data_IF_636749220432
#
_entry.id   IF_636749220432
#
_cell.length_a   1.000
_cell.length_b   1.000
_cell.length_c   1.000
_cell.angle_alpha   90.00
_cell.angle_beta   90.00
_cell.angle_gamma   90.00
#
_symmetry.space_group_name_H-M   'P 1'
#
loop_
_entity.id
_entity.type
_entity.pdbx_description
1 polymer ?
#
# COMPACT_ATOMS: atom_id res chain seq x y z
N UNK A 1 -42.09 -18.42 -86.41
CA UNK A 1 -40.82 -18.37 -87.11
C UNK A 1 -39.65 -18.63 -86.69
N UNK A 2 -38.47 -19.64 -86.41
CA UNK A 2 -37.35 -19.04 -86.69
C UNK A 2 -36.56 -18.69 -85.36
N UNK A 3 -36.22 -20.13 -84.66
CA UNK A 3 -34.81 -19.84 -83.79
C UNK A 3 -33.52 -19.64 -84.67
N UNK A 4 -32.69 -18.83 -84.05
CA UNK A 4 -31.30 -18.82 -83.74
C UNK A 4 -31.04 -18.25 -82.22
N UNK A 5 -29.62 -18.63 -81.74
CA UNK A 5 -29.13 -19.57 -81.83
C UNK A 5 -28.17 -18.75 -80.32
N UNK A 6 -27.36 -19.91 -79.51
CA UNK A 6 -26.62 -20.10 -78.37
C UNK A 6 -25.08 -19.21 -79.08
N UNK A 7 -25.03 -18.86 -77.96
CA UNK A 7 -22.97 -18.74 -78.44
C UNK A 7 -22.81 -18.57 -76.89
N UNK A 8 -21.97 -19.83 -76.50
CA UNK A 8 -21.04 -19.31 -74.75
C UNK A 8 -19.85 -18.96 -74.96
N UNK A 9 -19.59 -18.26 -73.68
CA UNK A 9 -18.52 -17.70 -74.02
C UNK A 9 -18.28 -17.72 -72.16
N UNK A 10 -17.12 -18.51 -72.04
CA UNK A 10 -16.36 -18.62 -70.82
C UNK A 10 -15.19 -17.64 -71.08
N UNK A 11 -15.83 -16.78 -70.14
CA UNK A 11 -14.79 -15.44 -69.42
C UNK A 11 -13.97 -15.96 -67.81
N UNK A 12 -12.92 -16.30 -67.93
CA UNK A 12 -12.38 -16.52 -66.65
C UNK A 12 -11.21 -15.13 -66.23
N UNK A 13 -12.12 -14.33 -65.23
CA UNK A 13 -11.23 -13.60 -64.76
C UNK A 13 -11.07 -13.05 -62.76
N UNK A 14 -9.89 -13.71 -62.97
CA UNK A 14 -9.49 -12.98 -61.30
C UNK A 14 -10.39 -12.50 -60.28
N UNK A 15 -10.57 -13.59 -59.52
CA UNK A 15 -10.58 -12.96 -57.98
C UNK A 15 -9.61 -12.42 -57.36
N UNK A 16 -9.67 -11.08 -57.71
CA UNK A 16 -7.98 -10.56 -56.46
C UNK A 16 -8.26 -10.78 -55.04
N UNK A 17 -7.83 -11.80 -54.68
CA UNK A 17 -7.90 -12.25 -53.34
C UNK A 17 -6.74 -11.39 -52.84
N UNK A 18 -7.37 -10.08 -52.02
CA UNK A 18 -7.05 -9.08 -51.11
C UNK A 18 -6.47 -9.96 -49.83
N UNK A 19 -5.16 -10.61 -49.50
CA UNK A 19 -4.67 -11.19 -47.86
C UNK A 19 -4.48 -10.00 -47.50
N UNK A 20 -5.67 -9.47 -46.88
CA UNK A 20 -5.67 -8.84 -45.35
C UNK A 20 -4.69 -9.61 -44.60
N UNK A 21 -3.08 -8.76 -44.46
CA UNK A 21 -2.32 -9.64 -43.98
C UNK A 21 -3.31 -9.03 -42.59
N UNK A 22 -3.19 -10.16 -41.62
CA UNK A 22 -3.50 -10.08 -39.95
C UNK A 22 -1.74 -10.34 -39.44
N UNK A 23 -1.46 -8.86 -39.77
CA UNK A 23 -0.24 -8.42 -38.67
C UNK A 23 -0.53 -8.41 -37.32
N UNK A 24 -0.65 -9.66 -36.72
CA UNK A 24 -1.50 -9.64 -34.79
C UNK A 24 -0.04 -8.88 -34.26
N UNK A 25 0.44 -7.78 -34.27
CA UNK A 25 0.93 -7.16 -33.13
C UNK A 25 -0.58 -6.07 -32.51
N UNK A 26 -1.45 -6.57 -32.10
CA UNK A 26 -1.88 -5.88 -30.69
C UNK A 26 -1.22 -5.31 -29.88
N UNK A 27 -0.41 -3.74 -30.20
CA UNK A 27 -0.86 -3.11 -29.69
C UNK A 27 -1.10 -2.37 -28.97
N UNK A 28 -1.79 -2.53 -28.30
CA UNK A 28 -3.35 -2.19 -27.31
C UNK A 28 -3.06 -0.74 -27.68
N UNK A 29 -3.36 -0.37 -28.38
CA UNK A 29 -3.90 1.27 -28.71
C UNK A 29 -4.22 2.12 -27.66
N UNK A 30 -4.14 3.32 -26.77
CA UNK A 30 -4.71 3.72 -25.97
C UNK A 30 -6.05 4.55 -26.63
N UNK A 31 -7.31 4.01 -26.00
CA UNK A 31 -8.70 4.28 -26.13
C UNK A 31 -8.35 5.96 -25.98
N UNK A 32 -8.87 6.55 -26.88
CA UNK A 32 -9.31 8.25 -26.55
C UNK A 32 -9.91 8.41 -25.45
N UNK A 33 -9.70 9.04 -24.24
CA UNK A 33 -9.98 8.96 -22.77
C UNK A 33 -9.48 8.24 -21.84
N UNK A 34 -9.22 7.23 -21.84
CA UNK A 34 -8.57 6.01 -21.11
C UNK A 34 -7.39 6.77 -20.40
N UNK A 35 -7.18 6.61 -19.21
CA UNK A 35 -5.95 6.84 -18.84
C UNK A 35 -5.47 6.67 -17.27
N UNK A 36 -4.30 6.64 -16.81
CA UNK A 36 -3.94 6.70 -15.16
C UNK A 36 -3.79 7.59 -14.17
N UNK A 37 -3.85 8.22 -12.95
CA UNK A 37 -3.77 9.11 -12.47
C UNK A 37 -3.28 8.34 -10.99
N UNK A 38 -1.84 8.48 -9.98
CA UNK A 38 -1.78 7.87 -9.53
C UNK A 38 -0.60 9.18 -8.87
N UNK A 39 -1.31 8.88 -7.49
CA UNK A 39 -1.72 9.42 -6.11
C UNK A 39 -0.60 8.85 -5.08
N UNK A 40 -0.37 9.72 -4.02
CA UNK A 40 0.45 8.84 -2.85
C UNK A 40 0.29 9.44 -1.50
N UNK A 41 0.37 8.55 -0.57
CA UNK A 41 0.25 8.60 0.75
C UNK A 41 1.17 7.95 1.87
N UNK A 42 1.24 8.37 3.24
CA UNK A 42 1.90 7.76 3.99
C UNK A 42 1.35 7.04 4.90
N UNK A 43 1.57 5.87 5.44
CA UNK A 43 1.73 5.50 7.20
C UNK A 43 2.47 6.05 8.00
N UNK A 44 2.26 6.35 9.66
CA UNK A 44 2.96 7.32 10.23
C UNK A 44 4.27 6.50 10.67
N UNK A 45 5.42 7.24 10.21
CA UNK A 45 6.81 6.67 10.98
C UNK A 45 6.94 7.48 12.34
N UNK A 46 7.57 6.56 13.39
CA UNK A 46 8.31 6.96 14.33
C UNK A 46 9.73 8.04 14.12
N UNK A 47 9.88 9.15 14.55
CA UNK A 47 11.74 9.48 14.61
C UNK A 47 12.30 10.07 13.57
N UNK A 48 11.16 10.28 12.42
CA UNK A 48 12.03 10.76 11.17
C UNK A 48 11.75 12.34 11.02
N UNK A 49 12.20 12.93 11.11
CA UNK A 49 11.86 14.83 10.44
C UNK A 49 11.62 14.63 9.32
N UNK A 50 12.07 13.82 8.11
CA UNK A 50 11.79 14.03 6.79
C UNK A 50 11.76 12.82 5.93
N UNK A 51 11.10 11.84 5.17
CA UNK A 51 11.44 11.13 4.22
C UNK A 51 10.85 11.65 2.94
N UNK A 52 12.19 11.93 1.88
CA UNK A 52 12.15 12.28 0.87
C UNK A 52 12.38 11.13 -0.48
N UNK A 53 11.34 11.10 -1.14
CA UNK A 53 11.31 9.86 -2.21
C UNK A 53 11.66 10.71 -3.63
N UNK A 54 12.73 10.84 -4.22
CA UNK A 54 12.58 11.41 -5.78
C UNK A 54 12.19 10.24 -7.00
N UNK A 55 10.91 10.64 -7.27
CA UNK A 55 10.67 9.72 -8.26
C UNK A 55 10.97 10.46 -10.00
N UNK A 56 10.92 9.03 -10.85
CA UNK A 56 11.51 9.23 -12.06
C UNK A 56 10.16 9.19 -12.70
N UNK A 57 9.29 7.97 -12.84
CA UNK A 57 8.57 7.72 -13.59
C UNK A 57 7.80 6.39 -12.91
N UNK A 58 6.72 5.81 -13.55
CA UNK A 58 6.34 4.14 -13.23
C UNK A 58 6.31 3.25 -14.46
N UNK A 59 6.46 2.49 -14.18
CA UNK A 59 5.96 1.02 -15.06
C UNK A 59 5.00 0.34 -14.65
N UNK A 60 4.07 0.13 -15.70
CA UNK A 60 2.69 -1.05 -15.50
C UNK A 60 3.16 -2.16 -16.56
N UNK A 61 2.70 -3.12 -16.26
CA UNK A 61 2.73 -4.73 -16.96
C UNK A 61 1.19 -5.11 -17.44
N UNK A 62 1.04 -4.74 -18.40
CA UNK A 62 -0.27 -5.38 -19.26
C UNK A 62 -0.35 -7.39 -19.00
N UNK A 63 -1.86 -7.91 -18.52
CA UNK A 63 -2.05 -9.01 -18.06
C UNK A 63 -2.21 -9.65 -19.50
N UNK A 64 -2.14 -8.64 -20.97
CA UNK A 64 -2.43 -9.29 -21.87
C UNK A 64 -1.32 -10.06 -23.03
N UNK A 65 -0.27 -9.54 -22.13
CA UNK A 65 1.13 -9.75 -22.84
C UNK A 65 1.75 -8.66 -23.16
N UNK A 66 3.16 -8.53 -23.61
CA UNK A 66 3.84 -7.67 -24.38
C UNK A 66 4.71 -6.80 -23.17
N UNK A 67 5.73 -5.92 -23.49
CA UNK A 67 6.54 -5.46 -22.83
C UNK A 67 5.93 -4.65 -21.90
N UNK A 68 6.84 -3.91 -20.48
CA UNK A 68 6.05 -2.87 -19.66
C UNK A 68 5.39 -1.75 -20.53
N UNK A 69 4.86 -0.99 -19.80
CA UNK A 69 4.56 0.26 -20.69
C UNK A 69 5.20 1.29 -19.46
N UNK A 70 6.26 2.13 -19.95
CA UNK A 70 6.77 3.09 -19.00
C UNK A 70 6.54 4.40 -19.09
N UNK A 71 6.01 5.26 -18.10
CA UNK A 71 5.77 6.59 -18.35
C UNK A 71 6.55 7.30 -17.03
N UNK A 72 7.23 8.06 -17.89
CA UNK A 72 8.64 8.97 -17.38
C UNK A 72 7.91 10.44 -16.71
N UNK A 73 8.22 10.64 -15.52
CA UNK A 73 7.89 12.24 -15.27
C UNK A 73 8.82 13.15 -16.10
N UNK A 74 8.42 14.25 -16.04
CA UNK A 74 8.74 15.43 -17.37
C UNK A 74 10.02 15.92 -16.47
N UNK A 75 10.21 15.92 -15.50
CA UNK A 75 11.46 16.08 -14.82
C UNK A 75 11.19 14.93 -13.25
N UNK A 76 12.43 14.90 -12.27
CA UNK A 76 12.27 13.93 -11.06
C UNK A 76 11.14 15.07 -9.89
N UNK A 77 10.53 14.09 -9.53
CA UNK A 77 9.72 14.56 -8.63
C UNK A 77 10.39 14.44 -6.90
N UNK A 78 11.14 15.40 -6.21
CA UNK A 78 11.13 14.99 -4.54
C UNK A 78 10.18 14.73 -4.00
N UNK A 79 9.44 14.32 -3.32
CA UNK A 79 8.23 14.13 -2.49
C UNK A 79 8.63 13.79 -1.36
N UNK A 80 8.55 14.87 -0.07
CA UNK A 80 8.48 14.21 1.21
C UNK A 80 7.47 13.72 1.97
N UNK A 81 7.48 12.37 1.81
CA UNK A 81 6.06 11.56 2.00
C UNK A 81 5.72 11.89 3.72
N UNK A 82 6.10 12.07 4.40
CA UNK A 82 5.52 12.52 6.02
C UNK A 82 4.50 13.32 6.06
N UNK A 83 4.39 14.04 4.56
CA UNK A 83 3.45 15.83 4.41
C UNK A 83 2.14 14.92 3.98
N UNK A 84 2.11 14.13 3.60
CA UNK A 84 0.55 13.15 2.83
C UNK A 84 0.57 12.11 4.07
N UNK A 85 -0.02 12.02 5.03
CA UNK A 85 -0.76 11.61 6.25
C UNK A 85 -2.26 11.97 6.69
N UNK A 86 -3.12 11.11 6.99
CA UNK A 86 -4.19 11.25 7.43
C UNK A 86 -5.22 11.54 6.39
N UNK A 87 -5.26 11.00 5.08
CA UNK A 87 -5.80 11.24 3.81
C UNK A 87 -5.31 12.13 3.14
N UNK A 88 -4.49 13.10 3.57
CA UNK A 88 -3.40 13.93 2.50
C UNK A 88 -3.11 12.81 1.57
N UNK A 89 -2.72 13.61 0.01
CA UNK A 89 -2.48 12.81 -0.73
C UNK A 89 -1.59 14.14 -1.66
N UNK A 90 -0.31 13.11 -2.29
CA UNK A 90 0.69 13.60 -2.96
C UNK A 90 0.29 13.58 -4.69
N UNK A 91 0.19 14.17 -6.06
CA UNK A 91 0.10 13.81 -6.97
C UNK A 91 1.31 13.24 -7.94
N UNK A 92 1.45 11.95 -7.92
CA UNK A 92 2.60 11.52 -8.84
C UNK A 92 2.78 11.62 -10.48
N UNK A 93 1.61 11.32 -10.88
CA UNK A 93 1.15 10.99 -12.32
C UNK A 93 -0.01 11.65 -12.70
N UNK A 94 -0.76 12.24 -13.91
CA UNK A 94 -1.95 12.98 -13.96
C UNK A 94 -2.35 12.59 -15.30
N UNK A 95 -2.99 11.33 -15.24
CA UNK A 95 -3.89 11.38 -16.74
C UNK A 95 -2.87 10.85 -17.81
N UNK A 96 -2.00 9.83 -17.65
CA UNK A 96 -0.99 9.27 -18.21
C UNK A 96 -1.88 8.70 -19.14
N UNK A 97 -1.79 8.75 -20.64
CA UNK A 97 -2.13 7.74 -21.16
C UNK A 97 -2.37 6.54 -21.70
N UNK A 98 -2.33 5.66 -20.57
CA UNK A 98 -2.38 4.20 -20.55
C UNK A 98 -3.99 3.09 -21.13
N UNK A 99 -3.65 2.50 -22.07
CA UNK A 99 -4.68 1.77 -22.28
C UNK A 99 -5.45 0.61 -21.22
N UNK A 100 -6.61 0.93 -21.59
CA UNK A 100 -8.10 0.37 -21.31
C UNK A 100 -7.74 -1.22 -21.12
N UNK A 101 -7.73 -2.15 -19.55
CA UNK A 101 -7.13 -3.63 -19.70
C UNK A 101 -6.67 -3.65 -18.41
N UNK A 102 -6.51 -4.89 -17.75
CA UNK A 102 -6.22 -5.06 -16.59
C UNK A 102 -4.38 -5.47 -17.25
N UNK A 103 -3.50 -5.48 -15.58
CA UNK A 103 -2.55 -4.89 -15.17
C UNK A 103 -1.74 -5.90 -14.16
N UNK A 104 -0.87 -6.62 -14.28
CA UNK A 104 -0.55 -7.35 -13.09
C UNK A 104 0.16 -6.91 -12.24
N UNK A 105 0.93 -5.98 -12.38
CA UNK A 105 1.74 -5.34 -11.63
C UNK A 105 2.23 -3.66 -11.76
N UNK A 106 2.02 -2.68 -10.69
CA UNK A 106 2.79 -1.39 -11.03
C UNK A 106 4.26 -1.43 -10.02
N UNK A 107 5.31 -0.32 -11.03
CA UNK A 107 6.84 0.14 -10.32
C UNK A 107 6.39 0.86 -10.46
N UNK A 108 7.00 1.78 -9.19
CA UNK A 108 7.41 2.85 -8.86
C UNK A 108 8.83 3.18 -9.27
N UNK A 109 9.44 4.04 -9.99
CA UNK A 109 10.90 4.58 -10.61
C UNK A 109 11.36 5.92 -9.97
N UNK A 110 12.22 4.98 -9.05
CA UNK A 110 13.10 6.33 -8.01
C UNK A 110 14.39 6.54 -8.14
N UNK A 111 15.11 7.69 -7.84
CA UNK A 111 17.15 7.64 -7.80
C UNK A 111 16.81 7.38 -5.91
N UNK A 112 17.36 5.64 -5.71
CA UNK A 112 17.10 5.54 -4.59
C UNK A 112 18.72 4.19 -4.80
N UNK A 113 19.89 5.36 -5.39
CA UNK A 113 21.16 3.73 -6.12
C UNK A 113 21.92 3.93 -4.52
N UNK A 114 22.72 3.34 -4.37
CA UNK A 114 24.19 3.20 -3.43
C UNK A 114 24.60 4.24 -3.31
N UNK A 115 24.92 4.71 -2.02
CA UNK A 115 25.34 5.83 -1.68
C UNK A 115 25.23 7.33 -2.40
N UNK A 116 23.80 7.34 -3.30
CA UNK A 116 23.52 8.67 -3.80
C UNK A 116 22.80 9.71 -2.36
N UNK A 117 24.02 10.55 -2.30
CA UNK A 117 23.14 11.85 -1.59
C UNK A 117 22.44 12.57 -2.09
N UNK A 118 22.31 13.10 -3.61
CA UNK A 118 21.32 13.54 -4.46
C UNK A 118 19.99 12.92 -4.54
N UNK A 119 19.98 11.51 -4.48
CA UNK A 119 18.67 10.87 -4.72
C UNK A 119 17.35 11.20 -3.17
N UNK A 120 16.73 9.63 -2.62
CA UNK A 120 16.04 9.61 -1.99
C UNK A 120 16.90 9.37 -0.76
N UNK A 121 16.37 10.21 0.45
CA UNK A 121 16.56 10.20 1.87
C UNK A 121 15.90 10.17 3.12
N UNK A 122 16.34 9.69 4.02
CA UNK A 122 15.80 10.33 5.43
C UNK A 122 16.37 10.86 6.27
N UNK A 123 16.04 11.76 7.36
CA UNK A 123 16.38 12.86 7.89
C UNK A 123 15.68 12.66 9.34
N UNK A 124 17.00 11.87 10.06
CA UNK A 124 16.41 11.94 11.76
C UNK A 124 16.27 13.37 12.48
N UNK A 125 15.75 12.99 13.61
CA UNK A 125 15.18 14.05 14.55
C UNK A 125 16.41 14.90 14.87
N UNK A 126 17.55 13.74 15.23
CA UNK A 126 18.87 14.77 15.24
C UNK A 126 19.33 15.36 14.23
N UNK A 127 18.94 15.56 13.18
CA UNK A 127 19.37 16.27 12.27
C UNK A 127 20.19 15.45 11.26
N UNK A 128 20.48 13.98 11.51
CA UNK A 128 21.69 13.47 10.17
C UNK A 128 20.56 13.04 9.32
N UNK A 129 21.19 12.94 7.97
CA UNK A 129 20.81 12.89 6.78
C UNK A 129 21.61 11.29 6.14
N UNK A 130 20.78 10.62 5.80
CA UNK A 130 21.33 9.55 5.32
C UNK A 130 20.24 8.91 3.68
N UNK A 131 21.56 8.43 3.07
CA UNK A 131 20.35 8.39 1.90
C UNK A 131 20.20 6.76 1.83
N UNK A 132 18.65 6.86 1.11
CA UNK A 132 17.95 5.48 0.59
C UNK A 132 18.35 4.72 -0.19
N UNK A 133 18.50 3.36 -0.29
CA UNK A 133 18.97 2.33 -1.24
C UNK A 133 17.98 1.35 -1.33
N UNK A 134 17.74 1.08 -2.34
CA UNK A 134 16.65 -0.17 -2.71
C UNK A 134 17.66 -0.99 -3.09
N UNK A 135 17.95 -2.57 -2.26
CA UNK A 135 19.14 -3.62 -2.29
C UNK A 135 18.09 -3.68 -3.70
N UNK A 136 19.02 -4.46 -5.07
CA UNK A 136 19.15 -4.65 -6.43
C UNK A 136 17.69 -4.26 -7.15
N UNK A 137 17.45 -2.61 -6.59
CA UNK A 137 16.49 -1.65 -6.83
C UNK A 137 16.74 -0.68 -7.75
N UNK A 138 18.48 -0.45 -8.18
CA UNK A 138 19.08 0.08 -8.93
C UNK A 138 18.66 0.28 -10.74
N UNK A 139 17.90 -1.12 -10.81
CA UNK A 139 17.62 -1.41 -12.41
C UNK A 139 15.97 -1.47 -12.39
N UNK A 140 15.39 -1.67 -11.06
CA UNK A 140 13.97 -2.25 -11.34
C UNK A 140 13.03 -1.12 -9.92
N UNK A 141 13.48 -0.47 -9.24
CA UNK A 141 12.29 0.64 -8.59
C UNK A 141 11.69 -0.64 -7.43
N UNK A 142 10.17 -0.09 -7.55
CA UNK A 142 9.54 -0.44 -6.55
C UNK A 142 8.29 -1.61 -7.24
N UNK A 143 8.46 -2.42 -6.92
CA UNK A 143 7.45 -3.04 -7.25
C UNK A 143 6.10 -3.56 -6.79
N UNK A 144 5.11 -3.05 -6.93
CA UNK A 144 3.85 -3.64 -6.13
C UNK A 144 3.22 -4.89 -7.55
N UNK A 145 2.91 -5.88 -6.64
CA UNK A 145 2.45 -6.98 -7.01
C UNK A 145 1.01 -6.93 -6.89
N UNK A 146 -0.23 -6.36 -7.27
CA UNK A 146 -1.28 -6.18 -7.28
C UNK A 146 -1.69 -5.66 -8.49
N UNK A 147 -2.69 -7.04 -9.20
CA UNK A 147 -3.60 -6.45 -10.41
C UNK A 147 -4.69 -5.33 -10.38
N UNK A 148 -4.76 -5.08 -10.84
CA UNK A 148 -5.60 -3.57 -11.25
C UNK A 148 -6.32 -3.27 -12.56
N UNK A 149 -7.36 -2.24 -12.93
CA UNK A 149 -8.19 -2.46 -14.11
C UNK A 149 -7.90 -1.05 -14.39
N UNK A 150 -7.45 -0.49 -15.81
CA UNK A 150 -7.61 0.40 -16.25
C UNK A 150 -8.84 0.51 -16.87
N UNK A 151 -10.01 1.76 -16.49
CA UNK A 151 -11.10 2.04 -17.07
C UNK A 151 -11.16 2.21 -18.61
N UNK A 152 -12.34 1.77 -19.32
CA UNK A 152 -12.50 1.99 -21.14
C UNK A 152 -12.72 3.43 -20.76
N UNK A 153 -12.32 4.68 -21.58
CA UNK A 153 -13.27 6.01 -21.71
C UNK A 153 -12.91 6.85 -20.68
N UNK A 154 -12.27 6.32 -19.29
CA UNK A 154 -12.36 7.34 -18.13
C UNK A 154 -10.66 7.31 -17.28
N UNK A 155 -10.55 8.06 -16.49
CA UNK A 155 -9.21 7.89 -16.17
C UNK A 155 -9.65 7.41 -14.57
N UNK A 156 -8.72 5.89 -14.53
CA UNK A 156 -8.37 5.86 -13.19
C UNK A 156 -7.66 5.85 -11.95
N UNK A 157 -8.05 6.46 -11.37
CA UNK A 157 -7.24 7.22 -10.31
C UNK A 157 -6.69 6.10 -9.07
N UNK A 158 -5.50 5.68 -9.10
CA UNK A 158 -5.02 4.73 -7.68
C UNK A 158 -4.07 5.59 -7.01
N UNK A 159 -4.45 5.41 -5.75
CA UNK A 159 -3.38 5.81 -4.51
C UNK A 159 -2.33 4.70 -4.11
N UNK A 160 -1.25 4.78 -4.22
CA UNK A 160 -0.34 3.94 -3.16
C UNK A 160 0.08 4.59 -2.01
N UNK A 161 0.08 3.86 -0.88
CA UNK A 161 0.30 4.03 0.87
C UNK A 161 1.48 3.44 0.48
N UNK A 162 2.11 4.34 1.51
CA UNK A 162 3.41 3.99 2.11
C UNK A 162 3.51 3.27 3.47
N UNK A 163 4.01 2.18 3.35
CA UNK A 163 4.15 1.98 4.99
C UNK A 163 5.56 2.28 5.18
N UNK A 164 6.42 3.64 5.67
CA UNK A 164 7.17 4.07 6.04
C UNK A 164 7.86 3.20 6.90
N UNK A 165 7.23 2.78 8.07
CA UNK A 165 7.57 2.35 9.37
C UNK A 165 8.37 0.53 8.87
N UNK A 166 7.39 -0.10 7.89
CA UNK A 166 7.85 -1.40 7.60
C UNK A 166 9.14 -1.19 6.29
N UNK A 167 8.61 -0.13 5.60
CA UNK A 167 9.88 0.11 4.20
C UNK A 167 11.03 0.68 4.64
N UNK A 168 11.30 1.30 5.57
CA UNK A 168 13.09 1.95 6.52
C UNK A 168 13.54 1.15 6.78
N UNK A 169 14.58 0.59 6.58
CA UNK A 169 15.46 -0.01 7.94
C UNK A 169 16.80 0.64 8.06
N UNK A 170 17.33 0.54 9.07
CA UNK A 170 18.56 0.92 9.50
C UNK A 170 19.89 -0.53 9.15
N UNK A 171 19.99 -0.93 8.22
CA UNK A 171 21.22 -1.94 8.42
C UNK A 171 22.82 -2.03 9.19
N UNK A 172 22.75 -3.11 10.15
CA UNK A 172 24.03 -3.39 10.62
C UNK A 172 25.10 -2.98 9.79
N UNK A 173 25.96 -2.05 9.55
CA UNK A 173 27.50 -2.64 8.68
C UNK A 173 26.90 -1.71 7.35
N UNK A 174 26.03 -1.21 6.80
CA UNK A 174 25.95 -0.27 5.35
C UNK A 174 25.93 0.69 5.52
N UNK A 175 26.10 1.59 6.69
CA UNK A 175 26.41 2.99 6.37
C UNK A 175 27.05 3.15 5.53
N UNK A 176 26.70 4.65 4.90
CA UNK A 176 25.64 5.56 4.98
C UNK A 176 24.43 5.48 4.60
N UNK A 177 23.70 3.94 3.94
CA UNK A 177 22.88 3.67 3.44
C UNK A 177 21.68 3.24 4.49
N UNK A 178 20.44 3.84 4.25
CA UNK A 178 19.32 2.64 4.86
C UNK A 178 18.32 2.26 3.51
N UNK A 179 17.91 1.17 3.52
CA UNK A 179 16.92 0.27 3.00
C UNK A 179 15.34 0.83 3.15
N UNK A 180 14.97 0.95 1.73
CA UNK A 180 13.98 1.09 1.15
C UNK A 180 13.42 -0.05 0.53
N UNK A 181 12.56 -0.75 1.18
CA UNK A 181 11.97 -2.69 1.59
C UNK A 181 10.28 -1.94 0.82
N UNK A 182 9.92 -2.70 -0.42
CA UNK A 182 8.45 -2.84 -0.86
C UNK A 182 7.44 -2.72 -0.50
N UNK A 183 7.23 -2.14 1.05
CA UNK A 183 6.42 -2.51 1.73
C UNK A 183 5.22 -1.44 1.50
N UNK A 184 4.20 -1.74 0.70
CA UNK A 184 3.46 -0.52 0.13
C UNK A 184 2.13 -1.37 -0.75
N UNK A 185 1.14 -0.52 -0.54
CA UNK A 185 -0.44 -0.69 -0.98
C UNK A 185 -0.62 0.10 -2.08
N UNK A 186 -1.46 -0.45 -3.01
CA UNK A 186 -1.64 0.21 -3.86
C UNK A 186 -3.70 0.11 -3.60
N UNK A 187 -4.40 0.84 -4.01
CA UNK A 187 -5.55 1.03 -3.02
C UNK A 187 -6.38 1.87 -4.45
N UNK A 188 -7.77 1.48 -4.88
CA UNK A 188 -8.45 2.26 -6.09
C UNK A 188 -9.72 2.64 -5.00
N UNK A 189 -9.24 4.49 -5.18
CA UNK A 189 -10.22 5.10 -4.69
C UNK A 189 -11.48 4.99 -4.53
N UNK A 190 -12.41 4.50 -5.71
CA UNK A 190 -13.75 3.88 -6.17
C UNK A 190 -14.01 3.26 -5.07
N UNK A 191 -12.83 2.06 -4.25
CA UNK A 191 -13.21 1.68 -3.38
C UNK A 191 -12.90 1.15 -2.14
N UNK A 192 -13.33 2.54 -1.37
CA UNK A 192 -12.62 2.25 0.03
C UNK A 192 -13.43 3.35 0.72
N UNK A 193 -13.79 3.18 2.00
CA UNK A 193 -14.00 3.50 2.88
C UNK A 193 -13.32 4.33 4.19
N UNK A 194 -14.26 5.17 5.49
CA UNK A 194 -13.11 5.30 6.11
C UNK A 194 -13.78 3.92 7.81
N UNK A 195 -12.51 3.98 8.85
CA UNK A 195 -13.13 4.10 9.96
C UNK A 195 -12.73 4.75 11.17
N UNK A 196 -13.71 5.46 11.79
CA UNK A 196 -13.32 6.46 12.59
C UNK A 196 -13.68 6.16 14.24
N UNK A 197 -13.63 6.37 15.18
CA UNK A 197 -14.68 6.44 16.66
C UNK A 197 -13.74 7.02 17.79
N UNK A 198 -13.90 6.47 19.08
CA UNK A 198 -13.14 6.75 19.88
C UNK A 198 -12.67 5.57 20.74
N UNK A 199 -11.58 6.16 21.81
CA UNK A 199 -10.72 5.11 22.53
C UNK A 199 -10.95 6.06 24.64
N UNK A 200 -11.69 5.44 24.98
CA UNK A 200 -11.48 5.31 26.38
C UNK A 200 -10.76 5.26 27.19
N UNK A 201 -9.39 5.86 27.57
CA UNK A 201 -8.34 5.46 28.40
C UNK A 201 -8.35 4.84 29.23
N UNK A 202 -9.27 4.94 30.34
CA UNK A 202 -9.67 4.04 31.31
C UNK A 202 -10.55 2.56 31.62
N UNK A 203 -11.28 2.72 30.48
CA UNK A 203 -11.98 1.33 30.22
C UNK A 203 -10.52 0.54 29.29
N UNK A 204 -10.21 0.95 28.71
CA UNK A 204 -9.12 0.05 27.88
C UNK A 204 -8.08 -0.45 28.51
N UNK A 205 -7.80 0.87 29.71
CA UNK A 205 -6.65 0.68 30.42
C UNK A 205 -6.98 -0.88 31.61
N UNK A 206 -8.62 -0.64 31.84
CA UNK A 206 -9.33 -2.06 32.85
C UNK A 206 -9.01 -3.14 31.48
N UNK A 207 -10.33 -2.95 30.42
CA UNK A 207 -9.65 -4.37 29.59
C UNK A 207 -8.64 -5.27 29.16
N UNK A 208 -7.30 -4.15 29.34
CA UNK A 208 -5.71 -4.67 29.00
C UNK A 208 -5.20 -5.20 30.06
N UNK A 209 -5.84 -4.90 31.24
CA UNK A 209 -5.12 -4.87 32.47
C UNK A 209 -3.85 -3.73 33.20
N UNK A 210 -4.01 -2.89 32.45
CA UNK A 210 -3.22 -1.67 32.73
C UNK A 210 -3.68 -0.79 33.29
N UNK A 211 -2.83 0.50 33.87
CA UNK A 211 -3.58 1.43 34.74
C UNK A 211 -3.49 2.71 33.78
N UNK A 212 -4.40 3.89 34.25
CA UNK A 212 -4.47 4.68 32.72
C UNK A 212 -3.26 5.46 32.57
N UNK A 213 -2.18 5.84 33.82
CA UNK A 213 -1.02 6.39 33.68
C UNK A 213 -0.22 5.69 33.20
N UNK A 214 -0.17 4.88 33.08
CA UNK A 214 1.21 3.65 31.58
C UNK A 214 0.15 3.35 30.88
N UNK A 215 -0.69 3.64 30.45
CA UNK A 215 -1.22 3.39 29.19
C UNK A 215 -0.88 3.92 27.74
N UNK A 216 -0.14 3.50 27.59
CA UNK A 216 0.90 3.85 26.18
C UNK A 216 -0.65 3.70 25.14
N UNK A 217 -1.60 4.07 24.84
CA UNK A 217 -2.64 3.63 23.65
C UNK A 217 -2.60 3.89 22.46
N UNK A 218 -2.42 2.61 21.52
CA UNK A 218 -2.28 2.61 20.35
C UNK A 218 -3.37 1.92 19.36
N UNK A 219 -3.70 2.13 18.53
CA UNK A 219 -4.62 1.79 17.78
C UNK A 219 -4.22 0.81 16.27
N UNK A 220 -4.85 -0.32 16.01
CA UNK A 220 -3.93 -1.41 14.98
C UNK A 220 -5.69 -1.58 13.84
N UNK A 221 -5.60 -1.89 13.03
CA UNK A 221 -6.60 -2.58 12.06
C UNK A 221 -5.66 -4.17 11.44
N UNK A 222 -6.70 -4.56 11.61
CA UNK A 222 -6.47 -6.10 10.70
C UNK A 222 -6.79 -6.40 9.51
N UNK A 223 -6.91 -7.27 8.93
CA UNK A 223 -7.62 -7.43 7.28
C UNK A 223 -8.70 -8.69 8.52
N UNK A 224 -9.86 -8.69 7.78
CA UNK A 224 -10.69 -10.03 7.82
C UNK A 224 -11.56 -9.79 9.06
N UNK A 225 -12.40 -9.88 9.92
CA UNK A 225 -13.56 -10.31 10.96
C UNK A 225 -13.07 -11.37 11.67
N UNK A 226 -12.94 -10.54 12.97
CA UNK A 226 -12.27 -11.97 14.19
C UNK A 226 -10.53 -12.36 14.47
N UNK A 227 -10.08 -11.94 13.01
CA UNK A 227 -8.38 -11.86 13.34
C UNK A 227 -7.93 -11.75 14.73
N UNK A 228 -7.34 -13.24 15.24
CA UNK A 228 -6.19 -12.59 16.24
C UNK A 228 -5.05 -12.03 16.06
N UNK A 229 -5.33 -10.61 16.88
CA UNK A 229 -4.33 -9.77 16.71
C UNK A 229 -2.71 -10.51 16.86
N UNK A 230 -2.09 -9.42 16.36
CA UNK A 230 -0.55 -9.65 16.75
C UNK A 230 0.07 -8.17 17.06
N UNK A 231 1.60 -8.09 17.07
CA UNK A 231 2.13 -6.64 17.50
C UNK A 231 2.80 -6.98 15.54
N UNK A 232 3.71 -5.61 14.93
CA UNK A 232 3.95 -5.97 13.80
C UNK A 232 5.21 -6.35 13.74
N UNK A 233 5.65 -7.89 13.44
CA UNK A 233 6.86 -8.74 13.17
C UNK A 233 6.71 -9.47 12.03
N UNK A 234 6.08 -8.92 10.91
CA UNK A 234 5.99 -9.80 9.45
C UNK A 234 5.69 -11.09 9.60
N UNK A 235 5.37 -11.70 10.57
CA UNK A 235 5.48 -13.08 11.30
C UNK A 235 3.79 -13.63 11.39
N UNK A 236 3.17 -13.79 10.20
CA UNK A 236 1.74 -14.48 9.64
C UNK A 236 1.51 -15.93 10.49
N UNK A 237 2.17 -16.67 10.72
CA UNK A 237 2.51 -17.58 11.62
C UNK A 237 1.79 -17.92 12.89
N UNK A 238 1.92 -16.97 13.58
CA UNK A 238 1.06 -16.45 15.09
C UNK A 238 0.17 -15.80 15.52
N UNK A 239 -0.05 -14.44 14.80
CA UNK A 239 -1.23 -14.09 14.30
C UNK A 239 -1.37 -13.19 13.19
N UNK A 240 -2.31 -12.09 13.09
CA UNK A 240 -2.38 -11.08 11.87
C UNK A 240 -1.59 -10.20 12.28
N UNK A 241 -0.96 -9.40 11.21
CA UNK A 241 -0.05 -8.33 11.25
C UNK A 241 -1.13 -7.44 11.11
N UNK A 242 -0.77 -6.27 11.81
CA UNK A 242 -1.71 -4.98 11.33
C UNK A 242 -1.43 -4.33 9.99
N UNK A 243 -2.44 -3.48 9.14
CA UNK A 243 -2.30 -3.42 7.68
C UNK A 243 -1.92 -1.62 8.82
N UNK A 244 -2.54 -1.36 9.25
CA UNK A 244 -2.12 0.66 9.96
C UNK A 244 -2.54 0.26 11.69
N UNK A 245 -1.36 0.71 12.25
CA UNK A 245 -1.51 0.97 13.35
C UNK A 245 -0.51 2.29 13.77
N UNK A 246 -1.30 2.87 14.75
CA UNK A 246 -0.09 4.17 15.30
C UNK A 246 -0.63 4.54 16.85
N UNK A 247 0.12 5.18 17.14
CA UNK A 247 -0.54 5.83 18.89
C UNK A 247 -1.24 6.85 18.86
N UNK A 248 -2.33 7.11 19.74
CA UNK A 248 -3.27 7.83 19.94
C UNK A 248 -2.72 8.14 21.11
N UNK A 249 -3.83 9.88 21.39
CA UNK A 249 -3.63 10.69 22.50
C UNK A 249 -4.93 11.79 22.69
N UNK A 250 -5.68 11.62 23.65
CA UNK A 250 -6.44 12.52 23.76
C UNK A 250 -6.29 14.11 23.85
N UNK A 251 -7.33 14.41 23.36
CA UNK A 251 -6.84 16.07 23.33
C UNK A 251 -6.74 16.62 25.11
N UNK A 252 -5.64 17.64 25.18
CA UNK A 252 -5.38 18.10 26.20
C UNK A 252 -6.75 18.27 27.39
N UNK A 253 -6.43 17.30 28.09
CA UNK A 253 -7.16 17.37 29.70
C UNK A 253 -8.56 16.47 29.23
N UNK A 254 -8.14 15.62 28.13
CA UNK A 254 -9.87 14.76 28.41
C UNK A 254 -9.49 13.36 28.04
N UNK A 255 -10.16 12.69 28.69
CA UNK A 255 -10.43 11.00 28.82
C UNK A 255 -10.06 9.58 27.90
N UNK A 256 -10.61 10.36 26.50
CA UNK A 256 -11.36 10.26 25.38
C UNK A 256 -10.05 10.38 24.11
N UNK A 257 -9.57 9.18 23.69
CA UNK A 257 -8.82 9.82 22.21
C UNK A 257 -9.65 9.38 20.74
N UNK A 258 -9.95 10.11 19.54
CA UNK A 258 -10.45 10.37 18.68
C UNK A 258 -9.18 9.63 17.70
N UNK A 259 -9.83 8.50 16.95
CA UNK A 259 -8.68 8.39 15.47
C UNK A 259 -9.84 8.26 14.05
N UNK A 260 -9.09 8.24 13.19
CA UNK A 260 -9.96 8.42 12.46
C UNK A 260 -8.79 7.77 10.87
N UNK A 261 -9.17 6.19 10.38
CA UNK A 261 -8.43 5.50 9.41
C UNK A 261 -8.99 5.96 8.37
N UNK A 262 -8.76 6.72 7.07
CA UNK A 262 -9.37 6.56 5.65
C UNK A 262 -8.49 5.46 5.09
N UNK A 263 -9.56 5.36 3.92
CA UNK A 263 -8.57 4.85 2.81
C UNK A 263 -8.58 3.30 2.84
N UNK A 264 -9.38 2.44 3.53
CA UNK A 264 -9.23 1.72 4.42
C UNK A 264 -10.76 0.47 3.29
N UNK A 265 -10.09 -0.26 2.25
CA UNK A 265 -10.76 -1.14 0.69
C UNK A 265 -12.14 -1.92 1.40
N UNK A 266 -13.14 -1.82 0.81
CA UNK A 266 -14.10 -1.87 0.98
C UNK A 266 -13.93 -3.64 1.49
N UNK A 267 -14.47 -4.25 2.68
CA UNK A 267 -14.15 -5.64 3.24
C UNK A 267 -14.53 -5.55 4.99
N UNK A 268 -14.54 -6.79 5.69
CA UNK A 268 -14.46 -6.92 6.85
C UNK A 268 -13.03 -6.85 7.48
N UNK A 269 -12.99 -6.34 8.58
CA UNK A 269 -11.36 -5.66 9.59
C UNK A 269 -11.99 -5.97 11.31
N UNK A 270 -10.92 -6.41 11.68
CA UNK A 270 -10.52 -6.47 12.99
C UNK A 270 -9.90 -4.67 13.86
N UNK A 271 -10.60 -4.15 14.14
CA UNK A 271 -10.64 -2.49 14.99
C UNK A 271 -9.63 -3.17 16.29
N UNK A 272 -8.55 -2.97 16.32
CA UNK A 272 -7.99 -3.57 17.90
C UNK A 272 -7.48 -1.97 18.76
N UNK A 273 -7.26 -1.89 20.25
CA UNK A 273 -6.70 -0.91 20.94
C UNK A 273 -6.40 -1.79 22.15
N UNK A 274 -4.71 -1.26 22.46
CA UNK A 274 -3.91 -2.22 23.20
C UNK A 274 -3.54 -0.32 24.17
N UNK A 275 -2.97 -0.85 25.40
CA UNK A 275 -2.45 0.35 26.14
C UNK A 275 -0.29 -0.03 26.26
N UNK A 276 -0.18 -1.02 25.64
CA UNK A 276 0.83 -1.29 25.17
C UNK A 276 1.61 -1.05 23.50
N UNK A 277 1.27 -0.08 23.34
CA UNK A 277 1.93 0.33 22.02
C UNK A 277 3.80 0.53 21.56
N UNK A 278 3.88 0.88 22.87
CA UNK A 278 5.37 0.98 22.98
C UNK A 278 6.01 -0.22 23.50
N UNK A 279 5.40 -1.55 23.24
CA UNK A 279 6.05 -2.98 22.92
C UNK A 279 6.44 -3.05 21.65
N UNK A 280 5.84 -2.33 20.82
CA UNK A 280 5.71 -2.68 18.63
C UNK A 280 6.76 -1.65 18.56
N UNK A 281 7.63 -1.66 19.34
CA UNK A 281 8.65 -0.29 18.79
C UNK A 281 9.69 -0.53 17.64
N UNK A 282 9.76 -1.88 17.76
CA UNK A 282 10.65 -2.10 16.12
C UNK A 282 9.63 -3.03 14.87
N UNK A 283 9.19 -3.28 14.14
CA UNK A 283 8.61 -3.90 13.21
C UNK A 283 9.20 -5.45 12.48
N UNK A 284 10.31 -5.20 12.97
CA UNK A 284 11.22 -6.20 12.46
C UNK A 284 11.17 -7.20 13.59
N UNK A 285 11.47 -7.38 14.93
CA UNK A 285 11.19 -8.31 15.88
C UNK A 285 10.00 -8.48 16.52
N UNK A 286 9.90 -9.34 17.31
CA UNK A 286 8.57 -10.34 17.32
C UNK A 286 8.99 -9.92 19.23
N UNK A 287 7.88 -9.04 19.90
CA UNK A 287 7.75 -8.54 21.04
C UNK A 287 6.45 -9.24 21.09
N UNK A 288 5.60 -9.59 20.73
CA UNK A 288 4.57 -10.39 21.55
C UNK A 288 4.03 -11.40 20.65
N UNK A 289 4.11 -12.81 21.34
CA UNK A 289 3.44 -13.52 20.57
C UNK A 289 2.10 -14.18 21.38
N UNK A 290 0.88 -14.17 20.29
CA UNK A 290 -0.37 -14.45 20.79
C UNK A 290 -0.56 -15.75 20.95
N UNK A 291 0.41 -16.86 20.57
CA UNK A 291 0.64 -17.92 20.68
C UNK A 291 1.35 -18.65 21.95
N UNK A 292 1.77 -17.80 22.64
CA UNK A 292 3.25 -18.30 23.58
C UNK A 292 1.89 -18.75 24.45
N UNK A 293 2.53 -19.85 24.92
CA UNK A 293 1.49 -20.47 26.42
C UNK A 293 2.29 -19.94 27.92
N UNK A 294 1.42 -20.16 28.86
CA UNK A 294 2.09 -19.91 30.38
C UNK A 294 3.26 -20.90 30.73
N UNK A 295 4.42 -20.30 31.69
CA UNK A 295 5.47 -20.85 31.57
C UNK A 295 5.21 -22.15 32.82
N UNK A 296 5.88 -22.93 32.64
CA UNK A 296 5.60 -24.21 33.87
C UNK A 296 5.85 -23.37 35.51
N UNK A 297 5.36 -23.89 36.39
CA UNK A 297 5.56 -23.35 37.22
C UNK A 297 7.21 -22.78 37.82
N UNK A 298 7.99 -21.95 38.60
CA UNK A 298 9.10 -22.18 38.23
C UNK A 298 10.08 -21.78 36.74
N UNK A 299 9.67 -21.72 35.96
CA UNK A 299 9.99 -22.03 34.66
C UNK A 299 10.32 -20.34 34.00
N UNK A 300 11.50 -20.13 33.37
CA UNK A 300 11.18 -18.31 32.57
C UNK A 300 9.91 -18.56 31.42
N UNK A 301 10.09 -16.91 31.90
CA UNK A 301 8.88 -16.30 31.25
C UNK A 301 9.10 -16.98 29.64
N UNK A 302 8.36 -17.37 28.26
CA UNK A 302 8.47 -17.24 27.62
C UNK A 302 8.61 -16.27 26.64
N UNK A 303 9.99 -15.79 25.59
CA UNK A 303 9.35 -14.47 24.84
C UNK A 303 8.19 -14.10 24.18
N UNK A 304 7.76 -12.95 24.01
CA UNK A 304 6.25 -12.41 23.59
C UNK A 304 4.92 -12.98 24.37
N UNK A 305 5.55 -13.48 25.41
CA UNK A 305 4.11 -14.30 25.94
C UNK A 305 3.44 -13.00 26.76
N UNK A 306 2.37 -12.49 26.85
CA UNK A 306 1.61 -11.70 26.85
C UNK A 306 1.88 -10.40 27.33
N UNK A 307 2.91 -10.01 26.80
CA UNK A 307 3.35 -8.93 26.56
C UNK A 307 2.44 -7.36 25.95
N UNK A 308 1.62 -7.64 25.56
CA UNK A 308 0.94 -7.17 24.70
C UNK A 308 -0.80 -7.82 24.72
N UNK A 309 -1.73 -7.04 25.28
CA UNK A 309 -3.09 -7.06 25.39
C UNK A 309 -4.13 -6.18 24.18
N UNK A 310 -4.82 -6.61 23.64
CA UNK A 310 -5.99 -6.29 22.66
C UNK A 310 -7.36 -6.00 22.87
N UNK A 311 -7.93 -5.05 22.97
CA UNK A 311 -9.30 -5.11 22.66
C UNK A 311 -9.94 -4.31 21.65
N UNK A 312 -10.48 -6.03 21.40
CA UNK A 312 -11.17 -5.97 19.78
C UNK A 312 -12.66 -5.63 19.21
N UNK A 313 -12.85 -4.84 17.99
CA UNK A 313 -14.18 -4.86 17.49
C UNK A 313 -14.36 -5.00 16.47
N UNK A 314 -14.83 -5.76 15.41
CA UNK A 314 -15.05 -5.68 14.06
C UNK A 314 -15.65 -4.38 13.45
N UNK A 315 -15.55 -4.42 12.38
CA UNK A 315 -15.77 -3.02 11.42
C UNK A 315 -16.22 -3.83 10.01
N UNK A 316 -17.01 -3.45 9.13
CA UNK A 316 -17.50 -3.97 7.54
C UNK A 316 -17.39 -2.24 7.10
N UNK A 317 -16.42 -2.30 6.36
CA UNK A 317 -15.76 -1.16 5.41
C UNK A 317 -16.97 -1.30 4.11
N UNK A 318 -17.67 0.01 4.01
CA UNK A 318 -18.32 0.54 2.27
C UNK A 318 -18.06 1.33 1.61
N UNK A 319 -18.18 1.22 0.57
CA UNK A 319 -17.90 1.95 -0.17
C UNK A 319 -18.05 3.52 -0.19
N UNK A 320 -17.24 4.69 0.24
CA UNK A 320 -17.28 5.77 0.29
C UNK A 320 -17.70 6.34 2.10
N UNK A 321 -18.14 5.07 2.32
CA UNK A 321 -19.13 5.27 4.11
C UNK A 321 -17.83 5.60 4.95
N UNK A 322 -18.31 5.82 5.97
CA UNK A 322 -17.60 6.14 7.64
C UNK A 322 -18.27 5.02 8.35
N UNK A 323 -17.56 3.91 8.82
CA UNK A 323 -18.09 2.87 9.81
C UNK A 323 -16.99 3.32 11.24
N UNK A 324 -18.75 3.89 12.55
CA UNK A 324 -17.97 4.45 13.70
C UNK A 324 -17.63 3.24 14.24
N UNK A 325 -16.30 3.10 15.00
CA UNK A 325 -16.11 2.15 16.16
C UNK A 325 -15.16 2.49 17.27
N UNK A 326 -16.26 2.79 18.58
CA UNK A 326 -15.80 2.49 19.38
C UNK A 326 -15.19 1.84 20.11
N UNK A 327 -14.12 2.22 20.72
CA UNK A 327 -13.62 0.74 21.94
C UNK A 327 -13.61 1.46 23.18
N UNK A 328 -13.03 0.28 24.14
CA UNK A 328 -13.11 0.61 25.59
C UNK A 328 -11.45 1.70 24.90
#
# INVERSE_FOLDING_TARGET
MRRPKLLLSSLLVACVLTACRFDSTDTATPTPGSGLTIDLTDAPVDDALEVVVVFTGIEVQPEAGGPPIVIDLPSPKSIDLLKYRNGATANLVAGANVPAGRYLWLRLMLRAEQNLQSGSYIRLLDGRQFPLYIPSGSETGLKLVRGFTVAQGAITKLLIDFDLRKSLVAPPGQQPNWFLKPALRLIDELQVGTVSGTVDLSALATATGATTATCKAGIYVFNGANATPDDMDGKASDGADPIVYFPVTPAAGGSTATYSIPLLEVGAYTIAATCQFDVDADPSVSEYDPTATAPAPGAPTPPGYQTMKFATRNASITNGGTTTVNLP
#
